data_IF_834868744761
#
_entry.id   IF_834868744761
#
_cell.length_a   1.000
_cell.length_b   1.000
_cell.length_c   1.000
_cell.angle_alpha   90.00
_cell.angle_beta   90.00
_cell.angle_gamma   90.00
#
_symmetry.space_group_name_H-M   'P 1'
#
loop_
_entity.id
_entity.type
_entity.pdbx_description
1 polymer ?
#
# COMPACT_ATOMS: atom_id res chain seq x y z
N UNK A 1 33.29 82.25 -37.67
CA UNK A 1 33.22 80.85 -38.30
C UNK A 1 33.67 79.38 -38.36
N UNK A 2 34.91 79.34 -37.00
CA UNK A 2 35.32 77.96 -37.06
C UNK A 2 34.67 77.14 -35.87
N UNK A 3 33.89 77.35 -35.05
CA UNK A 3 33.29 76.70 -34.26
C UNK A 3 32.64 75.69 -35.03
N UNK A 4 31.70 75.63 -35.85
CA UNK A 4 30.56 74.98 -36.76
C UNK A 4 31.35 73.74 -37.41
N UNK A 5 32.85 74.35 -38.45
CA UNK A 5 33.62 73.49 -38.76
C UNK A 5 34.63 72.15 -38.29
N UNK A 6 34.87 73.00 -37.22
CA UNK A 6 35.40 71.86 -35.91
C UNK A 6 34.28 70.91 -35.60
N UNK A 7 32.96 71.34 -35.48
CA UNK A 7 31.81 69.98 -35.27
C UNK A 7 31.73 69.22 -36.18
N UNK A 8 31.44 69.44 -37.44
CA UNK A 8 31.31 68.76 -38.33
C UNK A 8 32.55 68.09 -38.52
N UNK A 9 33.58 68.39 -38.34
CA UNK A 9 35.03 67.08 -38.41
C UNK A 9 34.69 66.40 -37.13
N UNK A 10 34.65 66.32 -36.30
CA UNK A 10 34.57 65.82 -35.14
C UNK A 10 33.40 64.99 -35.25
N UNK A 11 32.22 65.06 -35.72
CA UNK A 11 30.91 64.14 -36.09
C UNK A 11 31.07 63.28 -37.36
N UNK A 12 32.16 63.43 -38.78
CA UNK A 12 32.41 62.91 -39.80
C UNK A 12 33.58 62.03 -39.56
N UNK A 13 34.38 61.63 -38.14
CA UNK A 13 35.40 61.06 -37.79
C UNK A 13 35.00 59.98 -36.42
N UNK A 14 34.15 60.24 -36.20
CA UNK A 14 33.27 58.99 -35.47
C UNK A 14 32.96 57.60 -36.51
N UNK A 15 33.85 56.33 -35.98
CA UNK A 15 33.82 55.10 -36.31
C UNK A 15 32.84 54.71 -36.78
N UNK A 16 32.53 54.33 -38.14
CA UNK A 16 31.27 54.05 -38.56
C UNK A 16 30.68 52.68 -37.48
N UNK A 17 31.29 51.79 -36.82
CA UNK A 17 31.51 50.83 -36.05
C UNK A 17 30.64 51.17 -34.66
N UNK A 18 30.96 52.68 -34.14
CA UNK A 18 30.18 52.48 -32.86
C UNK A 18 28.72 53.54 -33.52
N UNK A 19 28.37 53.52 -34.30
CA UNK A 19 26.82 53.59 -34.89
C UNK A 19 25.91 52.31 -35.45
N UNK A 20 27.20 51.34 -35.31
CA UNK A 20 26.43 49.79 -35.82
C UNK A 20 26.20 48.96 -34.54
N UNK A 21 26.98 49.42 -33.38
CA UNK A 21 26.33 49.13 -32.07
C UNK A 21 25.87 49.46 -31.37
N UNK A 22 25.43 51.09 -31.82
CA UNK A 22 24.25 51.69 -31.10
C UNK A 22 22.79 50.94 -31.30
N UNK A 23 22.74 50.61 -32.82
CA UNK A 23 21.67 49.87 -33.49
C UNK A 23 21.20 48.64 -33.18
N UNK A 24 22.73 47.83 -32.58
CA UNK A 24 22.00 46.47 -31.95
C UNK A 24 21.03 46.58 -30.87
N UNK A 25 19.88 46.07 -31.16
CA UNK A 25 18.94 45.74 -30.27
C UNK A 25 19.48 44.87 -28.96
N UNK A 26 19.41 45.26 -28.17
CA UNK A 26 19.61 44.63 -26.99
C UNK A 26 18.80 43.52 -27.05
N UNK A 27 19.79 42.46 -26.87
CA UNK A 27 19.13 40.96 -26.96
C UNK A 27 18.59 40.71 -25.47
N UNK A 28 17.80 41.39 -25.08
CA UNK A 28 16.76 41.12 -23.88
C UNK A 28 16.72 40.02 -23.70
N UNK A 29 17.92 39.29 -23.23
CA UNK A 29 17.55 37.69 -22.73
C UNK A 29 16.91 38.26 -21.61
N UNK A 30 15.47 37.71 -22.35
CA UNK A 30 14.03 37.42 -21.37
C UNK A 30 14.88 36.24 -20.07
N UNK A 31 14.81 36.72 -18.97
CA UNK A 31 15.33 35.84 -17.83
C UNK A 31 13.97 35.42 -17.54
N UNK A 32 13.68 34.06 -17.91
CA UNK A 32 13.01 33.09 -17.59
C UNK A 32 12.70 32.68 -16.46
N UNK A 33 11.51 33.20 -15.85
CA UNK A 33 11.01 32.92 -14.57
C UNK A 33 11.37 32.03 -13.85
N UNK A 34 12.65 31.51 -13.17
CA UNK A 34 13.30 29.88 -12.72
C UNK A 34 12.21 29.68 -11.55
N UNK A 35 11.04 30.42 -11.01
CA UNK A 35 9.99 29.90 -10.48
C UNK A 35 8.98 28.87 -10.88
N UNK A 36 9.10 28.65 -12.57
CA UNK A 36 8.15 27.54 -13.30
C UNK A 36 8.46 26.73 -12.79
N UNK A 37 9.72 26.34 -13.02
CA UNK A 37 9.91 25.02 -12.98
C UNK A 37 10.05 24.79 -11.29
N UNK A 38 10.26 25.41 -10.53
CA UNK A 38 10.28 24.72 -9.00
C UNK A 38 8.90 24.72 -8.34
N UNK A 39 7.79 25.04 -9.15
CA UNK A 39 6.65 25.29 -8.28
C UNK A 39 5.68 24.01 -9.02
N UNK A 40 6.07 23.50 -10.25
CA UNK A 40 5.85 22.57 -10.88
C UNK A 40 6.48 21.43 -10.30
N UNK A 41 7.54 21.53 -9.93
CA UNK A 41 8.25 20.04 -8.95
C UNK A 41 8.10 20.12 -7.31
N UNK A 42 7.58 21.19 -6.95
CA UNK A 42 7.08 21.21 -5.68
C UNK A 42 5.73 20.49 -5.66
N UNK A 43 4.74 21.15 -6.72
CA UNK A 43 3.34 20.17 -7.05
C UNK A 43 3.44 18.91 -7.22
N UNK A 44 4.26 18.60 -7.93
CA UNK A 44 4.75 16.89 -8.39
C UNK A 44 4.96 16.24 -7.09
N UNK A 45 5.97 16.96 -6.33
CA UNK A 45 6.30 16.18 -4.82
C UNK A 45 4.64 16.27 -3.90
N UNK A 46 4.28 16.68 -4.00
CA UNK A 46 2.89 17.45 -3.23
C UNK A 46 2.18 16.37 -3.46
N UNK A 47 2.20 16.08 -5.02
CA UNK A 47 0.89 14.59 -5.59
C UNK A 47 1.72 13.75 -5.01
N UNK A 48 2.87 13.50 -4.95
CA UNK A 48 3.54 12.06 -4.61
C UNK A 48 3.30 11.59 -3.50
N UNK A 49 3.94 13.22 -2.61
CA UNK A 49 3.31 12.61 -1.11
C UNK A 49 2.28 12.23 -0.74
N UNK A 50 0.89 13.14 -1.44
CA UNK A 50 -0.45 12.87 -1.08
C UNK A 50 -0.78 11.25 -1.68
N UNK A 51 -0.17 10.88 -2.78
CA UNK A 51 -0.51 9.92 -3.15
C UNK A 51 -0.12 8.22 -2.63
N UNK A 52 0.95 8.78 -1.47
CA UNK A 52 1.93 7.63 -0.94
C UNK A 52 0.79 7.88 0.70
N UNK A 53 0.19 8.80 0.86
CA UNK A 53 -0.83 8.84 1.92
C UNK A 53 -2.08 8.61 1.63
N UNK A 54 -2.37 8.27 0.98
CA UNK A 54 -3.67 7.94 0.37
C UNK A 54 -3.26 6.01 -0.24
N UNK A 55 -2.65 5.39 0.09
CA UNK A 55 -2.32 4.10 -0.38
C UNK A 55 -3.36 3.19 0.38
N UNK A 56 -4.37 2.49 0.00
CA UNK A 56 -5.49 1.81 0.44
C UNK A 56 -4.19 0.63 1.25
N UNK A 57 -4.59 0.93 2.39
CA UNK A 57 -4.19 -0.29 3.41
C UNK A 57 -4.80 -1.86 2.78
N UNK A 58 -4.00 -2.75 2.22
CA UNK A 58 -4.21 -3.96 2.41
C UNK A 58 -4.74 -4.83 2.85
N UNK A 59 -5.83 -5.55 2.64
CA UNK A 59 -6.41 -6.70 3.78
C UNK A 59 -5.16 -7.84 4.21
N UNK A 60 -4.90 -7.93 5.75
CA UNK A 60 -4.02 -8.41 6.54
C UNK A 60 -4.72 -9.86 6.97
N UNK A 61 -4.60 -10.87 7.14
CA UNK A 61 -4.90 -12.19 7.51
C UNK A 61 -3.76 -12.71 8.11
N UNK A 62 -3.18 -12.65 9.52
CA UNK A 62 -2.05 -13.50 9.60
C UNK A 62 -2.39 -14.44 11.28
N UNK A 63 -1.72 -15.44 10.51
CA UNK A 63 -1.25 -16.79 11.76
C UNK A 63 0.15 -16.82 12.39
N UNK A 64 0.52 -16.45 13.57
CA UNK A 64 1.30 -16.44 14.00
C UNK A 64 2.69 -15.43 13.45
N UNK A 65 1.57 -14.45 13.16
CA UNK A 65 2.50 -12.90 12.48
C UNK A 65 2.77 -13.22 10.99
N UNK A 66 2.56 -14.39 10.65
CA UNK A 66 2.75 -14.41 8.90
C UNK A 66 1.70 -14.23 8.05
N UNK A 67 1.37 -13.64 6.97
CA UNK A 67 0.16 -13.42 6.47
C UNK A 67 -0.04 -14.54 5.61
N UNK A 68 -1.37 -15.24 5.48
CA UNK A 68 -1.81 -16.49 4.89
C UNK A 68 -2.44 -16.01 3.62
N UNK A 69 -2.60 -14.48 3.50
CA UNK A 69 -3.07 -14.64 2.05
C UNK A 69 -1.94 -14.39 1.06
N UNK A 70 -0.90 -14.83 1.20
CA UNK A 70 0.06 -14.42 0.78
C UNK A 70 1.79 -15.39 0.86
N UNK A 71 0.81 -16.74 1.69
CA UNK A 71 1.98 -17.74 1.83
C UNK A 71 1.25 -18.50 2.32
N UNK A 72 1.48 -19.73 2.17
CA UNK A 72 1.26 -21.47 3.29
C UNK A 72 2.01 -21.20 4.48
N UNK A 73 0.93 -21.34 5.77
CA UNK A 73 1.63 -20.79 6.78
C UNK A 73 1.21 -22.03 7.54
N UNK A 74 2.52 -22.94 8.17
CA UNK A 74 1.99 -24.22 9.13
C UNK A 74 2.14 -23.73 10.70
N UNK A 75 0.97 -24.12 11.20
CA UNK A 75 0.42 -24.08 12.55
C UNK A 75 0.95 -25.19 13.21
N UNK A 76 1.84 -25.45 14.01
CA UNK A 76 2.04 -26.57 14.53
C UNK A 76 1.70 -25.75 16.58
N UNK A 77 0.62 -26.80 17.18
CA UNK A 77 0.52 -26.94 18.38
C UNK A 77 1.80 -27.23 19.26
N UNK A 78 1.58 -26.59 20.30
CA UNK A 78 3.07 -27.11 21.14
C UNK A 78 3.01 -28.81 21.30
N UNK A 79 4.17 -29.74 21.26
CA UNK A 79 4.74 -30.77 20.96
C UNK A 79 3.79 -31.32 22.43
N UNK A 80 3.81 -31.10 23.45
CA UNK A 80 3.04 -31.44 24.43
C UNK A 80 1.51 -32.22 24.67
N UNK A 81 0.87 -31.59 23.54
CA UNK A 81 -0.67 -31.77 22.98
C UNK A 81 -0.85 -32.85 21.95
N UNK A 82 0.48 -33.63 21.95
CA UNK A 82 0.51 -34.24 20.24
C UNK A 82 -0.12 -35.78 20.55
N UNK A 83 -0.34 -36.70 22.09
CA UNK A 83 -1.12 -37.73 22.32
C UNK A 83 -2.47 -37.66 22.36
N UNK A 84 -3.13 -36.68 22.18
CA UNK A 84 -4.55 -36.85 22.05
C UNK A 84 -5.20 -35.81 21.08
N UNK A 85 -5.16 -36.27 19.80
CA UNK A 85 -5.23 -35.79 18.41
C UNK A 85 -6.38 -36.17 17.78
N UNK A 86 -6.91 -36.78 18.24
CA UNK A 86 -8.14 -37.42 17.25
C UNK A 86 -9.66 -36.25 18.11
N UNK A 87 -9.90 -36.05 19.06
CA UNK A 87 -11.00 -36.14 19.89
C UNK A 87 -11.10 -34.29 20.61
N UNK A 88 -9.58 -33.57 20.08
CA UNK A 88 -9.97 -31.90 20.69
C UNK A 88 -10.20 -30.86 19.88
N UNK A 89 -10.92 -30.15 19.96
CA UNK A 89 -11.08 -28.69 18.85
C UNK A 89 -9.50 -28.18 18.54
N UNK A 90 -9.09 -27.56 18.06
CA UNK A 90 -7.96 -27.06 17.33
C UNK A 90 -8.21 -25.73 17.00
N UNK A 91 -7.66 -24.65 17.62
CA UNK A 91 -7.70 -23.57 17.85
C UNK A 91 -6.09 -22.93 17.64
N UNK A 92 -7.22 -21.74 16.33
CA UNK A 92 -5.85 -21.15 15.52
C UNK A 92 -6.23 -19.36 15.46
N UNK A 93 -5.16 -18.78 16.65
CA UNK A 93 -5.07 -17.47 16.54
C UNK A 93 -4.99 -16.95 15.31
N UNK A 94 -5.89 -15.72 14.42
CA UNK A 94 -5.77 -15.34 13.63
C UNK A 94 -6.21 -13.79 13.81
N UNK A 95 -5.19 -13.19 13.63
CA UNK A 95 -4.81 -11.52 13.92
C UNK A 95 -5.42 -11.05 12.27
N UNK A 96 -6.47 -10.34 12.23
CA UNK A 96 -7.22 -9.89 11.02
C UNK A 96 -7.39 -8.21 11.02
N UNK A 97 -6.95 -7.78 9.93
CA UNK A 97 -6.79 -6.11 9.52
C UNK A 97 -7.39 -5.65 8.25
N UNK A 98 -8.56 -5.45 8.24
CA UNK A 98 -9.63 -4.78 7.00
C UNK A 98 -8.62 -3.91 5.80
N UNK A 99 -7.54 -3.08 6.68
CA UNK A 99 -6.79 -2.21 5.90
C UNK A 99 -8.35 -1.01 5.62
N UNK A 100 -8.19 -0.21 4.65
CA UNK A 100 -8.81 0.96 4.53
C UNK A 100 -10.39 0.63 3.64
N UNK A 101 -10.04 -0.74 3.00
CA UNK A 101 -11.47 -1.09 2.38
C UNK A 101 -12.67 -1.01 3.11
N UNK A 102 -12.54 -1.04 4.24
CA UNK A 102 -14.20 -0.65 4.82
C UNK A 102 -13.86 -2.26 5.48
N UNK A 103 -15.53 -2.91 5.70
CA UNK A 103 -15.90 -4.25 6.54
C UNK A 103 -15.30 -5.06 5.63
N UNK A 104 -14.96 -6.49 7.10
CA UNK A 104 -14.17 -8.09 6.29
C UNK A 104 -15.55 -8.88 6.82
N UNK A 105 -15.75 -9.21 5.97
CA UNK A 105 -17.02 -10.82 6.96
C UNK A 105 -16.08 -11.52 6.77
N UNK A 106 -15.73 -12.41 8.00
CA UNK A 106 -15.89 -14.24 8.01
C UNK A 106 -16.93 -14.69 7.98
N UNK A 107 -16.62 -15.73 7.15
CA UNK A 107 -17.54 -16.80 7.08
C UNK A 107 -17.25 -18.61 7.55
N UNK A 108 -17.08 -19.08 8.33
CA UNK A 108 -16.60 -20.24 8.88
C UNK A 108 -17.33 -21.28 8.21
N UNK A 109 -17.09 -22.77 7.78
CA UNK A 109 -17.35 -23.71 7.36
C UNK A 109 -18.53 -24.62 8.08
N UNK A 110 -18.85 -25.38 7.89
CA UNK A 110 -20.10 -26.39 8.89
C UNK A 110 -18.88 -27.08 9.85
N UNK A 111 -17.70 -27.43 9.54
CA UNK A 111 -16.78 -28.17 10.34
C UNK A 111 -15.73 -27.11 11.20
N UNK A 112 -16.14 -25.87 11.13
CA UNK A 112 -15.03 -25.19 12.26
C UNK A 112 -16.15 -24.09 12.92
N UNK A 113 -15.74 -23.05 13.44
CA UNK A 113 -16.38 -21.86 14.26
C UNK A 113 -15.49 -21.09 14.30
N UNK A 114 -16.48 -19.36 14.45
CA UNK A 114 -14.96 -18.46 15.15
C UNK A 114 -15.80 -18.36 16.16
N UNK A 115 -14.22 -18.21 16.91
CA UNK A 115 -14.07 -17.27 19.07
C UNK A 115 -13.74 -16.01 18.89
N UNK A 116 -14.90 -15.48 19.66
CA UNK A 116 -14.53 -13.73 19.49
C UNK A 116 -14.66 -13.51 20.84
N UNK A 117 -14.12 -12.98 21.83
CA UNK A 117 -14.49 -12.97 23.46
C UNK A 117 -15.33 -14.06 24.03
N UNK A 118 -14.55 -15.28 23.56
CA UNK A 118 -15.53 -16.21 24.19
C UNK A 118 -17.02 -16.74 23.60
N UNK A 119 -17.65 -15.87 22.40
CA UNK A 119 -18.66 -16.45 22.10
C UNK A 119 -18.07 -17.28 20.29
N UNK A 120 -19.10 -18.09 20.48
CA UNK A 120 -18.37 -18.68 19.60
C UNK A 120 -19.86 -18.21 18.37
N UNK A 121 -19.27 -18.33 17.01
CA UNK A 121 -20.19 -17.26 16.00
C UNK A 121 -19.83 -18.50 14.29
N UNK A 122 -21.01 -18.71 13.48
CA UNK A 122 -20.01 -18.95 12.01
C UNK A 122 -19.85 -17.72 11.11
N UNK A 123 -20.32 -16.47 11.06
CA UNK A 123 -19.99 -15.26 10.27
C UNK A 123 -20.09 -14.40 11.35
N UNK A 124 -18.94 -13.75 11.09
CA UNK A 124 -18.13 -12.23 11.68
C UNK A 124 -17.99 -11.46 11.05
N UNK A 125 -18.43 -10.05 11.28
CA UNK A 125 -18.19 -9.23 10.17
C UNK A 125 -16.96 -7.98 11.21
N UNK A 126 -16.06 -7.50 10.80
CA UNK A 126 -15.22 -6.84 11.48
C UNK A 126 -14.93 -5.56 10.77
N UNK A 127 -14.60 -4.35 11.34
CA UNK A 127 -14.28 -2.74 10.73
C UNK A 127 -12.74 -2.46 11.31
N UNK A 128 -12.57 -3.20 11.86
CA UNK A 128 -11.04 -2.69 12.73
C UNK A 128 -10.16 -3.87 13.03
N UNK A 129 -9.09 -3.88 13.24
CA UNK A 129 -8.22 -4.67 13.75
C UNK A 129 -8.49 -5.87 14.59
N UNK A 130 -8.86 -6.71 14.59
CA UNK A 130 -8.94 -7.39 15.65
C UNK A 130 -8.62 -8.78 15.74
N UNK A 131 -8.75 -9.69 17.01
CA UNK A 131 -7.94 -10.84 17.10
C UNK A 131 -9.10 -11.93 17.14
N UNK A 132 -9.53 -13.03 16.61
CA UNK A 132 -10.18 -14.35 16.77
C UNK A 132 -9.89 -15.38 16.75
N UNK A 133 -10.07 -16.13 16.67
CA UNK A 133 -9.91 -17.96 16.83
C UNK A 133 -10.62 -18.30 16.12
N UNK A 134 -9.93 -19.01 14.99
CA UNK A 134 -10.94 -20.21 14.24
C UNK A 134 -10.46 -21.83 14.76
N UNK A 135 -11.79 -22.00 15.22
CA UNK A 135 -11.72 -23.21 15.78
C UNK A 135 -12.21 -24.49 14.75
N UNK A 136 -11.45 -25.36 15.06
CA UNK A 136 -11.39 -26.84 13.40
C UNK A 136 -12.13 -28.22 14.83
N UNK A 137 -13.18 -28.00 14.66
CA UNK A 137 -14.10 -29.06 14.78
C UNK A 137 -13.21 -30.52 14.42
N UNK A 138 -13.06 -31.72 15.22
CA UNK A 138 -12.55 -32.90 14.92
C UNK A 138 -13.45 -33.71 13.90
N UNK A 139 -13.00 -34.47 12.99
CA UNK A 139 -13.32 -35.43 12.20
C UNK A 139 -13.39 -34.89 10.31
N UNK A 140 -13.06 -33.43 10.42
CA UNK A 140 -12.92 -33.51 8.85
C UNK A 140 -11.69 -33.62 8.20
N UNK A 141 -11.40 -33.41 7.22
CA UNK A 141 -9.95 -33.72 6.09
C UNK A 141 -9.51 -32.56 5.53
N UNK A 142 -10.14 -31.06 6.04
CA UNK A 142 -9.89 -29.82 5.55
C UNK A 142 -11.24 -28.72 6.22
N UNK A 143 -10.66 -27.86 6.54
CA UNK A 143 -11.62 -27.05 7.13
C UNK A 143 -11.50 -25.26 6.24
N UNK A 144 -12.52 -24.38 5.89
CA UNK A 144 -12.65 -23.56 5.15
C UNK A 144 -13.10 -22.18 5.81
N UNK A 145 -12.54 -21.50 5.67
CA UNK A 145 -12.62 -19.73 6.29
C UNK A 145 -12.66 -18.91 4.82
N UNK A 146 -14.32 -18.48 4.54
CA UNK A 146 -14.77 -17.67 3.56
C UNK A 146 -14.38 -16.37 4.09
N UNK A 147 -13.82 -15.55 3.31
CA UNK A 147 -13.05 -13.86 3.42
C UNK A 147 -14.21 -12.82 2.37
N UNK A 148 -14.69 -11.96 2.86
CA UNK A 148 -15.16 -11.19 2.03
C UNK A 148 -14.89 -10.32 2.36
N UNK A 149 -14.52 -9.10 1.13
CA UNK A 149 -14.62 -7.41 1.56
C UNK A 149 -14.81 -7.04 0.60
N UNK A 150 -15.99 -6.22 0.49
CA UNK A 150 -16.32 -5.69 -1.24
C UNK A 150 -16.63 -6.48 -1.70
N UNK A 151 -16.46 -6.10 -3.51
CA UNK A 151 -15.98 -7.26 -4.83
C UNK A 151 -15.33 -8.07 -4.37
N UNK A 152 -14.15 -8.34 -3.27
CA UNK A 152 -12.86 -9.14 -3.32
C UNK A 152 -13.44 -10.39 -2.34
N UNK A 153 -13.29 -11.59 -2.88
CA UNK A 153 -13.61 -12.54 -1.61
C UNK A 153 -12.24 -13.81 -2.02
N UNK A 154 -11.85 -14.50 -0.60
CA UNK A 154 -10.83 -15.38 -0.60
C UNK A 154 -11.02 -16.27 0.43
N UNK A 155 -10.73 -17.50 0.05
CA UNK A 155 -11.12 -19.23 0.74
C UNK A 155 -9.86 -19.35 1.43
N UNK A 156 -9.70 -19.43 2.47
CA UNK A 156 -8.39 -20.03 3.37
C UNK A 156 -8.93 -21.47 3.53
N UNK A 157 -8.31 -22.29 3.88
CA UNK A 157 -8.04 -23.42 3.67
C UNK A 157 -7.00 -23.93 4.86
N UNK A 158 -7.59 -25.26 5.82
CA UNK A 158 -6.27 -25.49 6.63
C UNK A 158 -6.76 -27.07 6.67
N UNK A 159 -5.85 -27.62 6.58
CA UNK A 159 -5.02 -28.95 6.39
C UNK A 159 -4.18 -29.44 7.22
N UNK A 160 -5.21 -30.60 8.20
CA UNK A 160 -4.35 -31.01 9.23
C UNK A 160 -3.76 -32.13 8.48
N UNK A 161 -2.00 -31.96 8.77
CA UNK A 161 -0.93 -33.19 8.02
C UNK A 161 -0.77 -34.04 9.44
N UNK A 162 -0.53 -35.54 8.57
CA UNK A 162 -0.55 -36.67 9.45
C UNK A 162 0.91 -36.60 10.94
N UNK A 163 1.88 -35.62 10.31
CA UNK A 163 2.70 -35.23 11.42
C UNK A 163 1.77 -34.30 12.67
N UNK A 164 0.51 -34.12 12.51
CA UNK A 164 -0.58 -33.15 13.20
C UNK A 164 0.07 -31.30 13.15
N UNK A 165 1.14 -31.27 11.98
CA UNK A 165 0.67 -30.04 11.88
C UNK A 165 -0.60 -29.54 11.12
N UNK A 166 -0.69 -28.12 11.08
CA UNK A 166 -1.94 -27.72 10.19
C UNK A 166 -1.14 -26.72 9.19
N UNK A 167 -1.81 -26.94 7.73
CA UNK A 167 -1.32 -26.29 6.86
C UNK A 167 -2.17 -25.34 6.50
N UNK A 168 -2.14 -23.62 6.39
CA UNK A 168 -3.21 -22.96 6.02
C UNK A 168 -2.71 -22.45 4.63
N UNK A 169 -3.22 -22.60 3.82
CA UNK A 169 -3.27 -21.78 2.74
C UNK A 169 -4.37 -20.38 2.08
N UNK A 170 -4.35 -20.07 0.91
CA UNK A 170 -5.40 -18.89 0.38
C UNK A 170 -5.60 -20.66 -0.36
N UNK A 171 -6.91 -20.84 -1.33
CA UNK A 171 -7.48 -21.86 -2.38
C UNK A 171 -8.19 -20.38 -3.67
N UNK A 172 -8.33 -20.57 -4.20
CA UNK A 172 -8.28 -19.91 -5.42
C UNK A 172 -10.10 -20.51 -5.75
#
# INVERSE_FOLDING_TARGET
MDKQRAIARAVTGLDSRYIEEADQPEKQTKKRPVWKPALAAAACALLVLGASLFRPTPLKVRVNGQNVLRRTVSYSRDADAQVMRLSLETEIPLTLDPGSKGSLTLTADENSALLLDGQEVHELTLTEKTVCTWVLLPGADGYFLQLRQGDQDWCLQAVLEDTGAITICQVR
#
